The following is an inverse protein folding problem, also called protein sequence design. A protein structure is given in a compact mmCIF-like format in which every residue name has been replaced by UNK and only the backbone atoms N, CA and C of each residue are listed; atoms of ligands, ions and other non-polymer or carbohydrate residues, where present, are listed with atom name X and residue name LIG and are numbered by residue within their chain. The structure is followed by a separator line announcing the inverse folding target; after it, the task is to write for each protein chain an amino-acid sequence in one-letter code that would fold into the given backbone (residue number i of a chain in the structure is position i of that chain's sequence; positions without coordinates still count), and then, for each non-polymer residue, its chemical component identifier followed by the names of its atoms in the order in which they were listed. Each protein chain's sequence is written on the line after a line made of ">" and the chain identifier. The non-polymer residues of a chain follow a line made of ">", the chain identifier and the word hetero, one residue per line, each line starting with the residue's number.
data_IF_923275610988
#
_entry.id   IF_923275610988
#
_cell.length_a   1.000
_cell.length_b   1.000
_cell.length_c   1.000
_cell.angle_alpha   90.00
_cell.angle_beta   90.00
_cell.angle_gamma   90.00
#
_symmetry.space_group_name_H-M   'P 1'
#
loop_
_entity.id
_entity.type
_entity.pdbx_description
1 polymer ?
#
# COMPACT_ATOMS: atom_id res chain seq x y z
N UNK A 1 -6.05 18.00 -26.62
CA UNK A 1 -6.02 16.12 -26.96
C UNK A 1 -4.80 15.41 -26.11
N UNK A 2 -3.56 16.03 -26.77
CA UNK A 2 -2.20 15.46 -26.16
C UNK A 2 -2.01 15.90 -25.23
N UNK A 3 -2.23 16.91 -24.05
CA UNK A 3 -1.97 17.09 -22.76
C UNK A 3 -3.22 16.16 -22.17
N UNK A 4 -4.04 15.82 -22.46
CA UNK A 4 -5.24 14.55 -21.84
C UNK A 4 -4.24 13.18 -21.72
N UNK A 5 -3.88 12.86 -22.54
CA UNK A 5 -2.86 11.32 -22.95
C UNK A 5 -1.41 11.37 -22.42
N UNK A 6 -1.32 12.80 -21.75
CA UNK A 6 0.25 12.94 -21.43
C UNK A 6 0.02 13.00 -19.55
N UNK A 7 -0.92 13.82 -19.37
CA UNK A 7 -1.41 13.23 -17.82
C UNK A 7 -1.91 11.96 -17.40
N UNK A 8 -2.36 11.35 -18.35
CA UNK A 8 -2.53 9.87 -18.01
C UNK A 8 -1.58 8.96 -17.88
N UNK A 9 -0.41 9.47 -18.86
CA UNK A 9 0.93 8.50 -18.84
C UNK A 9 2.10 9.00 -17.09
N UNK A 10 2.18 10.49 -17.23
CA UNK A 10 2.73 11.06 -16.10
C UNK A 10 2.07 10.43 -14.76
N UNK A 11 0.67 9.89 -14.81
CA UNK A 11 -0.40 9.46 -13.58
C UNK A 11 0.40 8.18 -13.19
N UNK A 12 0.26 7.23 -14.54
CA UNK A 12 0.82 6.08 -14.59
C UNK A 12 2.07 5.63 -13.94
N UNK A 13 3.12 6.94 -14.53
CA UNK A 13 4.70 6.99 -14.41
C UNK A 13 5.00 7.02 -13.01
N UNK A 14 4.28 8.07 -12.37
CA UNK A 14 4.28 8.33 -10.65
C UNK A 14 3.87 7.22 -9.93
N UNK A 15 2.62 6.46 -10.08
CA UNK A 15 2.43 5.52 -9.12
C UNK A 15 3.33 4.15 -8.96
N UNK A 16 3.61 4.14 -10.79
CA UNK A 16 4.95 2.88 -10.68
C UNK A 16 6.36 3.45 -10.04
N UNK A 17 6.51 4.90 -10.04
CA UNK A 17 7.76 5.20 -9.22
C UNK A 17 7.81 4.98 -7.91
N UNK A 18 5.96 5.73 -7.45
CA UNK A 18 5.62 5.51 -5.96
C UNK A 18 5.86 4.00 -5.19
N UNK A 19 5.25 3.10 -6.18
CA UNK A 19 5.16 1.34 -5.59
C UNK A 19 6.63 1.08 -5.71
N UNK A 20 7.68 1.64 -6.49
CA UNK A 20 9.13 0.93 -6.51
C UNK A 20 9.96 1.34 -5.58
N UNK A 21 9.37 2.70 -4.90
CA UNK A 21 10.32 3.43 -3.89
C UNK A 21 10.16 2.44 -2.55
N UNK A 22 9.02 1.89 -1.91
CA UNK A 22 8.84 1.02 -0.56
C UNK A 22 9.29 -0.10 -0.96
N UNK A 23 9.04 -0.59 -2.01
CA UNK A 23 9.52 -1.85 -2.61
C UNK A 23 10.98 -1.93 -2.87
N UNK A 24 11.37 -0.97 -3.27
CA UNK A 24 12.88 -1.66 -3.36
C UNK A 24 13.77 -1.45 -2.09
N UNK A 25 13.25 -0.06 -1.24
CA UNK A 25 14.02 -0.03 -0.30
C UNK A 25 13.30 -1.69 0.91
N UNK A 26 12.03 -2.18 1.12
CA UNK A 26 11.76 -3.20 1.24
C UNK A 26 12.95 -4.71 0.73
N UNK A 27 12.96 -4.52 -0.43
CA UNK A 27 13.75 -5.87 -0.62
C UNK A 27 14.98 -5.73 -0.48
N UNK A 28 15.85 -4.39 -0.76
CA UNK A 28 17.43 -3.80 -0.67
C UNK A 28 17.58 -4.60 1.16
N UNK A 29 16.92 -3.74 2.17
CA UNK A 29 16.93 -4.01 3.50
C UNK A 29 16.74 -5.65 3.69
N UNK A 30 15.74 -6.31 3.06
CA UNK A 30 16.05 -7.52 3.40
C UNK A 30 17.27 -8.20 3.09
N UNK A 31 17.34 -7.94 1.67
CA UNK A 31 19.04 -8.90 1.15
C UNK A 31 20.19 -8.38 1.67
N UNK A 32 20.02 -7.12 2.31
CA UNK A 32 21.43 -7.16 2.94
C UNK A 32 21.58 -7.55 4.55
N UNK A 33 20.36 -7.77 5.11
CA UNK A 33 19.94 -7.94 6.62
C UNK A 33 20.55 -9.58 6.51
N UNK A 34 21.06 -9.99 7.75
CA UNK A 34 21.47 -11.51 7.97
C UNK A 34 20.28 -12.49 8.28
N UNK A 35 20.01 -12.90 7.34
CA UNK A 35 19.03 -14.52 7.83
C UNK A 35 19.00 -15.19 8.82
N UNK A 36 18.82 -14.66 10.46
CA UNK A 36 18.86 -14.88 11.80
C UNK A 36 17.68 -15.02 12.10
N UNK A 37 17.64 -16.11 12.75
CA UNK A 37 16.68 -16.14 13.85
C UNK A 37 16.47 -14.62 14.72
N UNK A 38 15.26 -14.02 15.44
CA UNK A 38 15.33 -13.38 16.19
C UNK A 38 13.69 -12.76 16.62
N UNK A 39 13.64 -13.10 17.82
CA UNK A 39 12.40 -12.43 18.73
C UNK A 39 11.90 -11.33 18.53
N UNK A 40 10.79 -10.80 17.55
CA UNK A 40 10.36 -9.63 17.92
C UNK A 40 8.61 -9.60 18.35
N UNK A 41 9.33 -9.06 19.72
CA UNK A 41 7.28 -8.47 20.48
C UNK A 41 6.82 -9.86 20.69
N UNK A 42 7.48 -10.78 20.95
CA UNK A 42 7.18 -12.50 21.04
C UNK A 42 7.19 -13.13 19.98
N UNK A 43 7.47 -13.16 18.83
CA UNK A 43 7.24 -13.51 17.66
C UNK A 43 8.86 -14.12 17.38
N UNK A 44 9.07 -15.49 16.98
CA UNK A 44 10.24 -15.80 16.51
C UNK A 44 10.00 -15.30 14.81
N UNK A 45 10.73 -14.51 14.27
CA UNK A 45 11.06 -14.26 13.31
C UNK A 45 12.45 -14.20 12.59
N UNK A 46 12.66 -13.94 10.63
CA UNK A 46 14.01 -13.44 10.74
C UNK A 46 14.48 -11.78 10.42
N UNK A 47 15.80 -11.67 11.13
CA UNK A 47 16.06 -9.80 10.93
C UNK A 47 15.84 -9.81 9.51
N UNK A 48 16.30 -10.32 8.61
CA UNK A 48 16.13 -10.26 6.94
C UNK A 48 14.28 -9.61 6.95
N UNK A 49 13.50 -10.42 7.38
CA UNK A 49 12.17 -9.94 7.11
C UNK A 49 11.94 -8.91 7.78
N UNK A 50 12.50 -8.71 9.43
CA UNK A 50 12.03 -7.48 9.82
C UNK A 50 12.54 -6.59 9.07
N UNK A 51 14.12 -6.01 8.71
CA UNK A 51 14.63 -5.13 7.84
C UNK A 51 13.86 -4.40 7.18
N UNK A 52 13.23 -5.75 6.03
CA UNK A 52 12.36 -5.50 5.26
C UNK A 52 11.32 -4.65 5.62
N UNK A 53 10.57 -5.24 6.28
CA UNK A 53 9.41 -4.87 7.35
C UNK A 53 9.30 -3.20 7.08
N UNK A 54 10.59 -3.00 8.17
CA UNK A 54 11.05 -1.38 8.46
C UNK A 54 11.43 -1.06 7.20
N UNK A 55 11.76 -0.58 6.16
CA UNK A 55 12.26 -0.23 5.71
C UNK A 55 11.21 -0.18 4.56
N UNK A 56 10.43 -0.91 3.82
CA UNK A 56 8.88 -0.61 3.10
C UNK A 56 8.23 -0.02 4.09
N UNK A 57 7.75 -0.01 5.49
CA UNK A 57 7.24 0.85 6.70
C UNK A 57 7.78 2.17 6.30
N UNK A 58 8.79 2.40 6.38
CA UNK A 58 9.47 3.83 5.73
C UNK A 58 9.16 4.70 4.96
N UNK A 59 9.42 3.75 3.91
CA UNK A 59 9.37 4.01 2.31
C UNK A 59 7.57 4.73 1.89
N UNK A 60 6.53 3.88 2.56
CA UNK A 60 5.51 4.22 2.52
C UNK A 60 4.27 5.64 3.57
N UNK A 61 5.58 5.56 4.74
CA UNK A 61 5.28 6.76 5.71
C UNK A 61 6.21 7.93 4.75
N UNK A 62 7.05 7.79 4.46
CA UNK A 62 8.13 9.02 3.96
C UNK A 62 6.96 9.51 2.54
N UNK A 63 6.50 8.46 1.32
CA UNK A 63 5.59 8.92 0.69
C UNK A 63 4.06 9.47 1.30
N UNK A 64 3.87 9.22 2.13
CA UNK A 64 2.52 10.19 2.77
C UNK A 64 2.66 11.67 3.34
N UNK A 65 3.92 11.69 3.88
CA UNK A 65 4.18 12.96 4.39
C UNK A 65 5.97 13.49 3.95
N UNK A 66 6.49 13.85 2.96
CA UNK A 66 7.30 13.79 2.20
C UNK A 66 7.85 15.27 2.99
N UNK A 67 8.72 15.58 3.94
CA UNK A 67 9.74 16.72 4.37
C UNK A 67 9.19 17.86 3.28
N UNK A 68 9.95 17.65 2.07
CA UNK A 68 9.89 18.93 0.71
C UNK A 68 8.46 19.17 0.20
N UNK A 69 7.43 18.64 0.48
CA UNK A 69 6.19 18.96 0.24
C UNK A 69 5.61 19.89 1.48
N UNK A 70 6.13 19.91 2.58
CA UNK A 70 5.46 19.84 3.77
C UNK A 70 4.75 18.95 4.62
N UNK A 71 4.83 17.94 4.26
CA UNK A 71 3.86 16.80 4.76
C UNK A 71 2.44 16.62 3.98
N UNK A 72 2.76 17.07 2.88
CA UNK A 72 1.46 17.41 2.03
C UNK A 72 1.89 16.13 0.76
N UNK A 73 1.34 14.75 1.40
CA UNK A 73 2.10 13.11 0.47
C UNK A 73 0.82 13.47 -0.16
N UNK A 74 0.74 11.74 -0.83
CA UNK A 74 -0.35 10.98 -1.43
C UNK A 74 -0.93 10.55 -0.50
N UNK A 75 -2.03 9.49 -0.62
CA UNK A 75 -2.47 8.49 0.08
C UNK A 75 -1.50 7.30 0.47
N UNK A 76 -0.38 6.57 -0.12
CA UNK A 76 0.28 5.53 0.03
C UNK A 76 -0.36 4.21 -0.70
N UNK A 77 -1.36 4.32 -1.59
CA UNK A 77 -2.14 3.15 -1.84
C UNK A 77 -1.07 3.01 -2.75
N UNK A 78 -0.07 3.00 -3.86
CA UNK A 78 0.77 2.26 -4.65
C UNK A 78 2.13 1.88 -3.84
N UNK A 79 2.76 3.01 -2.90
CA UNK A 79 3.89 2.42 -2.26
C UNK A 79 3.24 1.31 -1.07
N UNK A 80 2.08 1.24 -0.63
CA UNK A 80 1.77 0.16 0.47
C UNK A 80 2.23 -0.95 -0.75
N UNK A 81 1.34 -1.13 -1.84
CA UNK A 81 1.24 -2.26 -2.46
C UNK A 81 2.96 -2.67 -2.96
N UNK A 82 3.33 -1.58 -3.65
CA UNK A 82 4.88 -1.97 -3.54
C UNK A 82 5.66 -3.26 -2.48
N UNK A 83 5.06 -2.06 -0.78
CA UNK A 83 5.81 -2.66 -0.38
C UNK A 83 5.48 -4.27 0.20
N UNK A 84 4.06 -4.44 0.24
CA UNK A 84 3.76 -5.66 0.31
C UNK A 84 3.91 -6.96 -0.89
N UNK A 85 4.30 -6.40 -1.79
CA UNK A 85 4.86 -6.87 -2.86
C UNK A 85 6.07 -7.70 -2.80
N UNK A 86 6.92 -6.58 -2.19
CA UNK A 86 8.46 -6.90 -2.06
C UNK A 86 8.64 -7.80 -0.72
N UNK A 87 7.59 -7.87 0.35
CA UNK A 87 7.53 -8.51 1.73
C UNK A 87 7.14 -10.12 1.07
N UNK A 88 5.88 -9.87 0.77
CA UNK A 88 5.20 -11.11 0.55
C UNK A 88 3.96 -10.88 -1.05
N UNK A 89 5.21 -11.33 -1.40
CA UNK A 89 3.84 -11.40 -2.93
C UNK A 89 2.35 -11.93 -3.19
N UNK A 90 2.27 -13.63 -2.19
CA UNK A 90 1.23 -13.89 -2.40
C UNK A 90 0.10 -13.21 -1.38
N UNK A 91 0.25 -12.17 0.11
CA UNK A 91 -1.05 -10.93 0.30
C UNK A 91 -0.65 -9.98 -0.58
N UNK A 92 0.06 -9.59 -1.33
CA UNK A 92 0.13 -8.56 -2.28
C UNK A 92 -1.19 -9.11 -3.60
N UNK A 93 -0.57 -10.03 -3.53
CA UNK A 93 -2.06 -10.49 -5.47
C UNK A 93 -3.21 -10.88 -4.29
N UNK A 94 -3.57 -11.23 -3.35
CA UNK A 94 -4.71 -11.27 -2.48
C UNK A 94 -5.96 -9.75 -2.18
N UNK A 95 -4.68 -8.86 -1.73
CA UNK A 95 -5.17 -7.20 -1.75
C UNK A 95 -5.34 -6.83 -3.04
N UNK A 96 -4.49 -6.86 -4.44
CA UNK A 96 -4.95 -6.50 -5.68
C UNK A 96 -6.25 -7.13 -6.33
N UNK A 97 -6.52 -8.58 -5.64
CA UNK A 97 -7.40 -9.37 -6.29
C UNK A 97 -9.08 -8.56 -5.21
N UNK A 98 -9.02 -8.08 -4.15
CA UNK A 98 -9.65 -7.32 -3.59
C UNK A 98 -10.25 -5.83 -3.77
N UNK A 99 -8.92 -5.61 -4.40
CA UNK A 99 -9.47 -4.36 -5.04
C UNK A 99 -10.05 -4.03 -6.17
N UNK A 100 -9.55 -5.16 -7.32
CA UNK A 100 -10.16 -5.65 -8.31
C UNK A 100 -11.28 -5.46 -8.37
N UNK A 101 -11.64 -6.51 -7.33
CA UNK A 101 -13.29 -7.16 -7.40
C UNK A 101 -13.85 -6.00 -7.01
N UNK A 102 -13.87 -5.28 -5.57
CA UNK A 102 -14.60 -4.00 -5.13
C UNK A 102 -14.40 -3.13 -6.24
N UNK A 103 -13.35 -2.48 -7.06
CA UNK A 103 -13.76 -1.40 -7.84
C UNK A 103 -14.70 -1.52 -9.30
N UNK A 104 -14.56 -3.20 -9.59
CA UNK A 104 -15.30 -3.71 -10.62
C UNK A 104 -17.04 -3.23 -10.13
N UNK A 105 -17.40 -3.65 -8.72
CA UNK A 105 -18.70 -4.01 -8.34
C UNK A 105 -18.84 -2.49 -7.96
N UNK A 106 -18.20 -2.24 -7.40
CA UNK A 106 -18.74 -0.68 -6.71
C UNK A 106 -18.20 0.70 -7.68
N UNK A 107 -17.65 0.42 -8.46
CA UNK A 107 -17.02 1.86 -9.39
C UNK A 107 -16.54 2.63 -8.48
N UNK A 108 -15.88 2.64 -7.37
CA UNK A 108 -15.02 3.51 -6.20
C UNK A 108 -13.75 3.03 -5.77
N UNK A 109 -12.54 3.94 -6.91
CA UNK A 109 -11.64 3.66 -6.35
C UNK A 109 -11.26 3.26 -4.95
N UNK A 110 -11.64 4.64 -3.93
CA UNK A 110 -11.00 5.25 -3.03
C UNK A 110 -11.86 3.72 -1.77
N UNK A 111 -12.97 3.54 -1.99
CA UNK A 111 -13.68 2.47 -1.52
C UNK A 111 -12.55 1.25 -1.57
N UNK A 112 -12.27 0.77 -2.81
CA UNK A 112 -11.26 -0.57 -3.47
C UNK A 112 -10.25 -0.38 -2.54
N UNK A 113 -9.83 0.70 -2.22
CA UNK A 113 -8.43 0.57 -1.38
C UNK A 113 -8.43 0.74 -0.07
N UNK A 114 -9.89 1.83 0.51
CA UNK A 114 -9.97 1.08 1.70
C UNK A 114 -10.20 -0.28 1.96
N UNK A 115 -10.87 -1.31 1.12
CA UNK A 115 -11.35 -2.65 1.34
C UNK A 115 -10.01 -3.40 1.40
N UNK A 116 -9.21 -3.31 0.49
CA UNK A 116 -8.19 -4.04 0.41
C UNK A 116 -6.93 -3.63 1.57
N UNK A 117 -6.79 -2.12 2.55
CA UNK A 117 -6.29 -2.12 3.03
C UNK A 117 -6.59 -2.83 4.73
N UNK A 118 -8.09 -2.81 4.37
CA UNK A 118 -8.44 -3.50 5.44
C UNK A 118 -8.39 -5.19 5.14
N UNK A 119 -8.32 -5.63 4.16
CA UNK A 119 -8.18 -7.14 4.39
C UNK A 119 -6.91 -7.65 4.29
N UNK A 120 -6.01 -7.03 3.86
CA UNK A 120 -4.50 -7.37 4.10
C UNK A 120 -3.99 -7.68 5.22
N UNK A 121 -4.22 -6.85 6.76
CA UNK A 121 -3.89 -7.54 7.71
C UNK A 121 -4.40 -8.82 8.18
N UNK A 122 -5.66 -9.19 7.51
CA UNK A 122 -6.63 -9.95 7.89
C UNK A 122 -5.94 -11.40 7.47
N UNK A 123 -5.64 -10.95 5.61
CA UNK A 123 -4.54 -12.10 5.22
C UNK A 123 -3.58 -12.74 5.75
N UNK A 124 -3.23 -11.85 6.19
CA UNK A 124 -1.53 -12.28 6.69
C UNK A 124 -1.79 -12.94 7.88
N UNK A 125 -2.65 -12.20 8.90
CA UNK A 125 -2.67 -13.00 10.12
C UNK A 125 -3.06 -14.47 10.36
N UNK A 126 -3.85 -14.87 8.99
CA UNK A 126 -3.92 -16.34 8.69
C UNK A 126 -3.06 -16.86 7.83
N UNK A 127 -2.41 -16.97 6.92
CA UNK A 127 -1.44 -17.02 5.83
C UNK A 127 -0.16 -16.95 6.63
N UNK A 128 0.68 -15.99 7.41
CA UNK A 128 1.91 -15.48 7.21
C UNK A 128 2.18 -15.51 8.78
N UNK A 129 3.70 -15.13 9.46
CA UNK A 129 3.95 -15.02 10.39
C UNK A 129 3.39 -13.93 11.23
N UNK A 130 2.95 -13.74 12.41
CA UNK A 130 2.36 -12.23 13.24
C UNK A 130 3.43 -11.23 13.16
N UNK A 131 4.36 -11.13 12.95
CA UNK A 131 5.28 -10.37 12.45
C UNK A 131 4.80 -9.21 11.26
N UNK A 132 4.43 -9.80 10.21
CA UNK A 132 3.64 -9.45 8.95
C UNK A 132 2.72 -8.70 9.37
N UNK A 133 1.40 -9.09 9.90
CA UNK A 133 0.34 -8.76 10.94
C UNK A 133 0.58 -7.84 10.93
N UNK A 134 1.49 -7.32 12.48
CA UNK A 134 1.73 -6.09 13.19
C UNK A 134 1.95 -4.86 12.04
N UNK A 135 3.26 -5.17 11.22
CA UNK A 135 3.32 -4.01 10.05
C UNK A 135 2.30 -3.92 9.00
N UNK A 136 2.03 -4.71 8.52
CA UNK A 136 0.38 -4.77 7.94
C UNK A 136 -0.48 -3.70 8.42
N UNK A 137 -1.11 -3.94 9.83
CA UNK A 137 -1.66 -3.16 10.81
C UNK A 137 -1.61 -2.08 10.25
N UNK A 138 -0.23 -2.31 10.88
CA UNK A 138 0.07 -0.11 11.37
C UNK A 138 -0.05 0.00 9.53
N UNK A 139 0.61 0.38 8.37
CA UNK A 139 0.21 0.55 7.37
C UNK A 139 -1.23 0.67 7.13
N UNK A 140 -2.03 -0.36 7.08
CA UNK A 140 -3.90 -0.45 6.94
C UNK A 140 -3.89 1.03 7.60
N UNK A 141 -3.68 1.40 9.05
CA UNK A 141 -4.07 2.44 9.70
C UNK A 141 -3.59 3.50 9.04
N UNK A 142 -2.54 3.95 8.88
CA UNK A 142 -2.17 5.00 8.02
C UNK A 142 -2.67 5.17 6.70
N UNK A 143 -3.17 4.04 5.89
CA UNK A 143 -3.75 4.25 4.70
C UNK A 143 -5.13 5.04 5.10
N UNK A 144 -5.76 4.29 6.06
CA UNK A 144 -7.43 4.52 6.52
C UNK A 144 -7.08 5.91 6.77
N UNK A 145 -6.85 6.59 7.48
CA UNK A 145 -6.51 8.16 8.00
C UNK A 145 -6.00 9.01 6.61
N UNK A 146 -5.50 8.24 6.19
CA UNK A 146 -4.88 9.07 4.75
C UNK A 146 -6.51 9.27 4.12
N UNK A 147 -7.21 8.65 3.69
CA UNK A 147 -8.42 8.03 2.77
C UNK A 147 -9.96 9.47 3.78
N UNK A 148 -9.72 10.06 4.91
CA UNK A 148 -10.58 9.83 5.87
C UNK A 148 -11.27 11.13 5.13
N UNK A 149 -10.93 12.27 4.18
CA UNK A 149 -11.93 12.49 2.80
C UNK A 149 -12.87 12.12 1.98
N UNK A 150 -11.95 10.78 1.36
CA UNK A 150 -13.13 9.73 1.06
C UNK A 150 -13.60 9.17 1.75
N UNK A 151 -13.99 9.00 2.69
CA UNK A 151 -14.70 8.20 3.48
C UNK A 151 -15.62 9.15 4.28
N UNK A 152 -15.40 10.36 4.11
CA UNK A 152 -16.34 11.03 4.29
C UNK A 152 -17.58 11.28 2.92
N UNK A 153 -16.74 11.46 2.22
CA UNK A 153 -17.78 11.73 0.44
C UNK A 153 -18.39 10.29 -0.15
N UNK A 154 -17.38 8.92 0.43
CA UNK A 154 -18.14 7.79 0.77
C UNK A 154 -19.83 7.89 1.18
N UNK A 155 -19.19 8.41 2.37
CA UNK A 155 -20.73 8.09 3.13
C UNK A 155 -22.32 9.10 2.88
N UNK A 156 -21.52 10.42 2.10
CA UNK A 156 -22.39 11.39 1.82
C UNK A 156 -22.91 11.34 0.43
N UNK A 157 -22.19 9.63 -0.41
CA UNK A 157 -22.64 9.71 -1.63
C UNK A 157 -22.02 10.50 -2.74
N UNK A 158 -20.98 11.69 -2.19
CA UNK A 158 -20.37 12.47 -3.08
C UNK A 158 -19.27 12.25 -3.80
N UNK A 159 -18.48 10.87 -3.67
CA UNK A 159 -17.55 10.10 -4.19
C UNK A 159 -17.35 10.13 -5.67
N UNK A 160 -16.18 10.39 -6.14
CA UNK A 160 -15.98 10.03 -7.86
C UNK A 160 -16.36 8.89 -8.15
N UNK A 161 -16.79 7.97 -9.09
CA UNK A 161 -16.94 7.10 -9.86
C UNK A 161 -16.14 6.60 -10.95
N UNK A 162 -15.31 5.47 -10.89
CA UNK A 162 -14.75 5.02 -11.95
C UNK A 162 -15.58 5.18 -13.29
N UNK A 163 -15.10 6.01 -14.20
CA UNK A 163 -15.48 6.01 -15.67
C UNK A 163 -14.44 4.79 -16.61
N UNK A 164 -15.49 3.92 -17.11
CA UNK A 164 -14.53 3.38 -17.85
C UNK A 164 -15.19 3.67 -19.89
N UNK A 165 -15.80 4.93 -19.47
CA UNK A 165 -15.75 5.70 -21.07
C UNK A 165 -14.76 5.83 -21.33
N UNK A 166 -14.19 5.22 -22.42
CA UNK A 166 -13.26 6.05 -23.46
C UNK A 166 -13.46 7.45 -23.85
N UNK A 167 -13.25 8.49 -23.67
CA UNK A 167 -13.82 9.83 -24.80
C UNK A 167 -12.55 9.18 -26.09
#
# INVERSE_FOLDING_TARGET
>A
EISACLVGSEMCIRDRLDASKAGIAAFVAASLAPAADYVFLGNMTQVNVIAGLIAGSAGVVGHNFPVWLKFKGGKGVASTFGFILATNPQIALLALATWLVCAVITRYSSLSAITAAIATPVYAFFLVEPTYTIFYTAIALLVLLRHRANIVRLAKGEESKISFKKK
#
